data_IF_805852017749
#
_entry.id   IF_805852017749
#
_cell.length_a   1.000
_cell.length_b   1.000
_cell.length_c   1.000
_cell.angle_alpha   90.00
_cell.angle_beta   90.00
_cell.angle_gamma   90.00
#
_symmetry.space_group_name_H-M   'P 1'
#
loop_
_entity.id
_entity.type
_entity.pdbx_description
1 polymer ?
#
# COMPACT_ATOMS: atom_id res chain seq x y z
N UNK A 1 14.80 7.33 4.06
CA UNK A 1 13.93 8.77 3.82
C UNK A 1 14.96 9.63 4.36
N UNK A 2 14.56 10.75 3.23
CA UNK A 2 15.32 12.16 3.56
C UNK A 2 14.27 13.28 3.37
N UNK A 3 14.48 14.11 4.11
CA UNK A 3 13.77 15.83 3.90
C UNK A 3 15.11 16.46 3.69
N UNK A 4 14.85 17.41 2.52
CA UNK A 4 15.59 18.42 2.31
C UNK A 4 14.82 19.43 1.93
N UNK A 5 15.76 20.77 1.96
CA UNK A 5 15.35 22.29 2.22
C UNK A 5 15.49 22.44 0.46
N UNK A 6 14.96 23.68 0.23
CA UNK A 6 15.19 24.13 -1.51
C UNK A 6 16.28 24.42 -1.94
N UNK A 7 17.41 24.26 -0.43
CA UNK A 7 18.81 24.73 -1.21
C UNK A 7 19.15 23.17 -1.24
N UNK A 8 18.47 22.17 -0.92
CA UNK A 8 19.03 20.69 -0.96
C UNK A 8 20.04 20.71 -0.06
N UNK A 9 19.80 20.90 1.46
CA UNK A 9 20.42 21.05 2.93
C UNK A 9 19.43 19.68 3.48
N UNK A 10 19.98 18.74 3.71
CA UNK A 10 19.28 17.81 4.36
C UNK A 10 19.20 17.98 5.75
N UNK A 11 17.74 17.97 5.95
CA UNK A 11 17.30 18.52 7.97
C UNK A 11 16.68 17.27 8.70
N UNK A 12 16.18 16.17 7.77
CA UNK A 12 15.87 14.84 8.65
C UNK A 12 16.57 13.66 7.33
N UNK A 13 16.73 12.98 8.44
CA UNK A 13 17.17 11.03 7.48
C UNK A 13 16.64 10.03 8.20
N UNK A 14 16.02 9.17 7.78
CA UNK A 14 15.53 7.76 8.31
C UNK A 14 16.01 7.07 7.46
N UNK A 15 16.69 5.63 8.51
CA UNK A 15 17.25 4.48 7.56
C UNK A 15 17.04 3.10 8.57
N UNK A 16 16.52 2.50 7.16
CA UNK A 16 15.48 1.66 7.15
C UNK A 16 16.61 0.30 7.81
N UNK A 17 17.92 0.24 7.66
CA UNK A 17 18.69 -0.70 7.91
C UNK A 17 19.06 -0.63 9.51
N UNK A 18 18.29 0.89 10.72
CA UNK A 18 18.33 1.27 11.48
C UNK A 18 17.24 0.78 12.51
N UNK A 19 16.34 0.30 11.63
CA UNK A 19 14.90 0.37 12.31
C UNK A 19 14.23 -1.05 12.02
N UNK A 20 14.50 -1.90 10.97
CA UNK A 20 14.57 -3.25 10.25
C UNK A 20 15.38 -4.12 10.92
N UNK A 21 14.55 -5.50 11.17
CA UNK A 21 15.16 -6.54 11.48
C UNK A 21 15.77 -7.98 10.16
N UNK A 22 16.81 -7.66 9.54
CA UNK A 22 16.89 -8.73 8.34
C UNK A 22 16.08 -10.10 8.44
N UNK A 23 15.97 -10.46 9.57
CA UNK A 23 15.67 -11.80 9.96
C UNK A 23 14.00 -11.90 9.92
N UNK A 24 13.54 -10.70 11.18
CA UNK A 24 12.09 -10.38 11.45
C UNK A 24 11.30 -9.75 10.27
N UNK A 25 12.35 -9.10 9.63
CA UNK A 25 11.76 -8.25 8.42
C UNK A 25 11.94 -9.01 7.12
N UNK A 26 12.28 -9.89 7.12
CA UNK A 26 13.03 -10.60 6.00
C UNK A 26 12.01 -10.33 4.28
N UNK A 27 12.70 -10.41 3.59
CA UNK A 27 11.96 -10.34 2.24
C UNK A 27 11.01 -11.57 1.64
N UNK A 28 9.99 -11.34 0.99
CA UNK A 28 9.36 -12.38 0.52
C UNK A 28 10.33 -13.38 -0.19
N UNK A 29 10.62 -15.10 -0.07
CA UNK A 29 11.13 -15.52 -0.53
C UNK A 29 11.45 -16.03 -2.33
N UNK A 30 10.64 -15.54 -2.55
CA UNK A 30 10.39 -15.89 -4.09
C UNK A 30 10.87 -14.75 -4.74
N UNK A 31 11.63 -13.65 -4.48
CA UNK A 31 11.94 -12.74 -4.92
C UNK A 31 13.42 -12.30 -4.90
N UNK A 32 14.29 -11.79 -6.33
CA UNK A 32 15.72 -11.52 -6.03
C UNK A 32 15.89 -11.20 -4.33
N UNK A 33 17.55 -11.00 -4.38
CA UNK A 33 18.18 -10.41 -3.16
C UNK A 33 18.78 -9.07 -3.43
N UNK A 34 19.27 -8.52 -4.30
CA UNK A 34 19.29 -7.14 -4.94
C UNK A 34 18.52 -6.07 -4.52
N UNK A 35 17.87 -6.31 -3.77
CA UNK A 35 16.57 -5.36 -3.19
C UNK A 35 15.85 -5.72 -1.50
N UNK A 36 15.92 -5.21 -0.63
CA UNK A 36 15.43 -5.36 1.01
C UNK A 36 14.39 -5.15 0.82
N UNK A 37 13.83 -3.46 0.70
CA UNK A 37 13.03 -3.18 1.21
C UNK A 37 11.22 -3.00 0.24
N UNK A 38 12.49 -2.68 -0.94
CA UNK A 38 11.20 -1.91 -1.80
C UNK A 38 10.14 -0.58 -1.62
N UNK A 39 10.86 0.26 -0.83
CA UNK A 39 9.70 1.53 -0.66
C UNK A 39 9.37 1.87 -1.75
N UNK A 40 7.77 1.91 -1.76
CA UNK A 40 6.59 2.43 -3.01
C UNK A 40 5.63 3.32 -2.10
N UNK A 41 6.05 3.89 -0.94
CA UNK A 41 5.13 5.01 -0.03
C UNK A 41 5.94 5.73 0.37
N UNK A 42 6.14 7.21 0.76
CA UNK A 42 6.46 7.82 1.53
C UNK A 42 5.57 9.24 1.72
N UNK A 43 4.70 9.47 2.47
CA UNK A 43 3.90 10.45 2.77
C UNK A 43 3.88 10.94 4.36
N UNK A 44 4.12 12.62 4.26
CA UNK A 44 3.63 12.76 5.82
C UNK A 44 2.25 13.62 6.22
N UNK A 45 2.09 12.98 7.02
CA UNK A 45 0.70 13.18 7.87
C UNK A 45 0.66 14.60 8.60
N UNK A 46 -0.38 14.43 8.40
CA UNK A 46 -0.70 15.95 9.16
C UNK A 46 -0.19 15.98 10.62
N UNK A 47 0.18 15.27 11.43
CA UNK A 47 1.10 15.59 12.81
C UNK A 47 2.34 15.13 12.50
N UNK A 48 2.98 15.23 11.58
CA UNK A 48 4.33 15.45 11.09
C UNK A 48 5.21 13.88 10.98
N UNK A 49 3.82 13.27 11.36
CA UNK A 49 4.83 11.67 11.14
C UNK A 49 4.76 10.93 9.98
N UNK A 50 5.35 9.94 9.04
CA UNK A 50 5.21 9.51 8.23
C UNK A 50 4.86 8.16 7.89
N UNK A 51 3.75 7.72 6.97
CA UNK A 51 3.04 6.55 6.22
C UNK A 51 4.03 6.14 5.58
N UNK A 52 4.19 4.86 5.63
CA UNK A 52 5.30 4.81 4.66
C UNK A 52 4.70 2.57 4.47
N UNK A 53 5.16 2.02 3.05
CA UNK A 53 4.86 0.81 2.46
C UNK A 53 6.42 -0.11 1.91
N UNK A 54 6.65 -0.79 2.48
CA UNK A 54 7.89 -1.77 2.08
C UNK A 54 7.41 -2.67 1.44
N UNK A 55 7.06 -2.94 -0.06
CA UNK A 55 6.44 -3.64 -0.66
C UNK A 55 6.76 -5.14 -1.09
N UNK A 56 9.07 -5.76 -0.77
CA UNK A 56 8.95 -6.32 -0.41
C UNK A 56 8.84 -6.75 0.91
N UNK A 57 8.73 -6.34 2.05
CA UNK A 57 8.49 -7.03 3.04
C UNK A 57 6.84 -6.89 3.72
N UNK A 58 6.11 -6.93 2.71
CA UNK A 58 4.65 -6.99 2.92
C UNK A 58 4.35 -6.50 4.02
N UNK A 59 4.40 -4.95 4.57
CA UNK A 59 4.71 -3.84 5.51
C UNK A 59 4.00 -2.81 5.13
N UNK A 60 3.45 -2.15 6.20
CA UNK A 60 2.91 -0.73 5.93
C UNK A 60 3.25 -0.21 7.42
N UNK A 61 3.97 0.95 7.64
CA UNK A 61 4.13 0.95 9.03
C UNK A 61 4.25 3.16 8.64
N UNK A 62 3.92 3.70 10.45
CA UNK A 62 3.75 4.33 10.51
C UNK A 62 5.37 5.07 11.74
N UNK A 63 5.92 5.94 10.74
CA UNK A 63 7.26 6.53 11.63
C UNK A 63 7.00 7.29 12.13
N UNK A 64 7.25 7.65 13.32
CA UNK A 64 7.34 8.68 14.54
C UNK A 64 8.56 9.72 13.85
N UNK A 65 8.40 11.06 13.31
CA UNK A 65 9.71 12.11 13.16
C UNK A 65 10.49 12.18 13.78
N UNK A 66 9.95 12.85 15.16
CA UNK A 66 10.71 12.86 15.93
C UNK A 66 11.20 11.97 16.41
N UNK A 67 11.30 10.65 17.18
CA UNK A 67 12.04 9.52 17.54
C UNK A 67 12.58 8.92 16.43
N UNK A 68 12.01 8.67 15.07
CA UNK A 68 12.31 7.21 14.31
C UNK A 68 12.09 6.05 14.40
N UNK A 69 11.24 5.41 15.53
CA UNK A 69 10.47 4.18 15.53
C UNK A 69 9.46 4.55 15.04
N UNK A 70 8.96 3.17 14.88
CA UNK A 70 7.43 2.54 14.44
C UNK A 70 6.81 3.27 15.67
N UNK A 71 5.48 3.69 15.38
CA UNK A 71 4.24 4.42 16.05
C UNK A 71 3.72 3.27 16.08
N UNK A 72 3.05 2.66 14.53
CA UNK A 72 2.55 1.54 14.14
C UNK A 72 3.25 0.85 12.88
N UNK A 73 3.03 -0.29 12.72
CA UNK A 73 4.15 -1.38 12.05
C UNK A 73 2.89 -2.50 11.84
N UNK A 74 2.45 -2.89 10.81
CA UNK A 74 1.46 -3.92 10.20
C UNK A 74 1.85 -4.56 8.61
N UNK A 75 0.88 -6.06 8.47
CA UNK A 75 0.38 -6.40 7.46
C UNK A 75 1.86 -7.80 7.02
N UNK A 76 2.70 -7.72 7.64
CA UNK A 76 3.43 -9.05 7.55
C UNK A 76 2.56 -10.22 7.52
N UNK A 77 2.59 -11.32 6.83
CA UNK A 77 1.21 -12.47 6.56
C UNK A 77 0.30 -12.12 6.75
N UNK A 78 -0.25 -11.45 6.30
CA UNK A 78 -1.32 -10.70 6.16
C UNK A 78 -1.81 -9.92 4.52
N UNK A 79 -0.15 -9.24 3.96
CA UNK A 79 -0.79 -8.67 2.81
C UNK A 79 0.30 -9.43 1.89
N UNK A 80 -0.09 -8.89 0.01
CA UNK A 80 0.57 -9.20 -0.71
C UNK A 80 1.19 -8.42 -1.45
N UNK A 81 2.58 -7.37 -1.36
CA UNK A 81 3.41 -6.59 -2.26
C UNK A 81 2.20 -5.48 -2.06
N UNK A 82 1.48 -4.95 -1.40
CA UNK A 82 0.76 -3.83 -1.36
C UNK A 82 1.08 -2.27 -2.37
N UNK A 83 0.32 -1.24 -2.13
CA UNK A 83 1.17 -0.09 -2.53
C UNK A 83 0.17 0.92 -1.60
N UNK A 84 -0.05 2.28 -1.36
CA UNK A 84 -0.15 3.28 -1.36
C UNK A 84 -1.87 3.56 -0.34
N UNK A 85 -0.71 3.11 0.85
CA UNK A 85 -0.96 3.23 2.08
C UNK A 85 -1.44 4.74 2.65
N UNK A 86 -2.27 5.73 3.22
CA UNK A 86 -3.06 6.26 3.17
C UNK A 86 -4.08 6.81 4.53
N UNK A 87 -3.80 7.34 5.62
CA UNK A 87 -4.29 7.64 6.63
C UNK A 87 -5.76 8.40 5.93
N UNK A 88 -7.34 7.98 6.76
CA UNK A 88 -8.38 8.65 6.11
C UNK A 88 -8.26 9.42 7.63
N UNK A 89 -9.67 10.21 7.65
CA UNK A 89 -10.23 11.36 8.60
C UNK A 89 -10.56 10.50 9.88
N UNK A 90 -11.08 9.21 9.57
CA UNK A 90 -11.52 8.76 11.18
C UNK A 90 -10.33 8.03 11.75
N UNK A 91 -9.12 7.79 11.32
CA UNK A 91 -7.72 7.40 11.98
C UNK A 91 -7.46 6.33 11.24
N UNK A 92 -8.52 5.38 10.35
CA UNK A 92 -7.88 4.39 9.80
C UNK A 92 -6.56 4.34 8.80
N UNK A 93 -6.11 3.41 8.04
CA UNK A 93 -5.43 3.41 7.19
C UNK A 93 -5.68 2.52 5.80
N UNK A 94 -6.23 3.29 4.65
CA UNK A 94 -7.08 2.51 4.00
C UNK A 94 -5.59 2.36 2.73
N UNK A 95 -5.55 0.99 2.20
CA UNK A 95 -4.23 -0.02 1.65
C UNK A 95 -4.98 -0.38 0.31
N UNK A 96 -3.97 -0.57 -1.03
CA UNK A 96 -3.99 -1.67 -1.70
C UNK A 96 -3.42 -2.70 -1.61
N UNK A 97 -3.97 -3.57 -1.01
CA UNK A 97 -3.13 -4.94 -1.18
C UNK A 97 -3.50 -5.83 -2.37
N UNK A 98 -2.29 -5.44 -3.46
CA UNK A 98 -1.70 -6.35 -4.28
C UNK A 98 -2.08 -7.71 -4.41
N UNK A 99 -1.94 -8.31 -3.13
CA UNK A 99 -2.13 -9.87 -3.18
C UNK A 99 -1.40 -10.42 -3.78
N UNK A 100 -0.17 -10.27 -4.75
CA UNK A 100 0.63 -11.24 -5.16
C UNK A 100 1.84 -11.39 -4.21
N UNK A 101 2.06 -12.92 -4.09
CA UNK A 101 3.04 -13.64 -3.31
C UNK A 101 2.14 -13.43 -2.01
N UNK A 102 1.18 -13.13 -1.35
CA UNK A 102 0.40 -13.45 -0.22
C UNK A 102 0.42 -14.75 0.25
N UNK A 103 0.60 -14.97 1.43
CA UNK A 103 1.36 -16.45 2.25
C UNK A 103 -0.08 -17.14 2.68
N UNK A 104 -1.16 -16.01 2.19
CA UNK A 104 -2.51 -16.42 3.12
C UNK A 104 -3.81 -16.81 1.91
N UNK A 105 -3.43 -16.63 0.61
CA UNK A 105 -4.49 -16.68 -0.56
C UNK A 105 -4.01 -17.81 -1.11
N UNK A 106 -5.30 -18.83 -1.37
CA UNK A 106 -5.01 -20.12 -2.19
C UNK A 106 -4.78 -19.73 -3.87
N UNK A 107 -5.34 -18.07 -4.54
CA UNK A 107 -5.33 -17.72 -5.77
C UNK A 107 -4.93 -16.19 -5.21
N UNK A 108 -4.32 -15.82 -6.68
CA UNK A 108 -3.39 -14.30 -6.56
C UNK A 108 -4.84 -13.68 -7.12
N UNK A 109 -5.40 -12.40 -6.10
CA UNK A 109 -6.39 -11.62 -6.50
C UNK A 109 -5.82 -10.22 -5.26
N UNK A 110 -6.02 -8.90 -5.28
CA UNK A 110 -5.87 -7.67 -5.33
C UNK A 110 -7.51 -7.05 -4.24
N UNK A 111 -7.19 -6.66 -2.83
CA UNK A 111 -8.18 -5.82 -2.39
C UNK A 111 -7.80 -4.92 -1.91
N UNK A 112 -9.29 -4.19 -1.53
CA UNK A 112 -8.23 -2.67 -0.99
C UNK A 112 -9.07 -3.01 0.23
N UNK A 113 -8.39 -2.70 1.65
CA UNK A 113 -8.94 -2.91 3.06
C UNK A 113 -8.77 -1.94 3.67
N UNK A 114 -9.19 -1.17 4.79
CA UNK A 114 -9.22 -0.43 5.68
C UNK A 114 -9.15 -0.71 6.96
N UNK A 115 -8.32 -0.67 7.60
CA UNK A 115 -7.26 -1.05 8.96
C UNK A 115 -7.14 0.13 10.06
N UNK A 116 -8.40 -0.36 11.18
CA UNK A 116 -8.04 0.12 12.23
C UNK A 116 -6.39 -0.23 13.04
N UNK A 117 -5.36 1.33 13.00
CA UNK A 117 -3.80 0.78 13.37
C UNK A 117 -4.09 0.83 15.57
N UNK A 118 -5.55 0.77 15.76
CA UNK A 118 -5.32 0.63 17.35
C UNK A 118 -5.70 -1.11 17.66
N UNK A 119 -6.48 -1.29 16.67
CA UNK A 119 -6.84 -2.74 16.98
C UNK A 119 -6.15 -3.81 16.33
N UNK A 120 -5.85 -3.39 15.02
CA UNK A 120 -5.35 -3.85 13.74
C UNK A 120 -6.27 -4.74 13.34
N UNK A 121 -7.86 -4.64 13.45
CA UNK A 121 -8.83 -5.36 12.43
C UNK A 121 -9.05 -4.66 11.17
N UNK A 122 -9.54 -5.04 10.09
CA UNK A 122 -10.19 -4.93 9.13
C UNK A 122 -11.27 -4.53 9.32
N UNK A 123 -11.27 -3.02 8.94
CA UNK A 123 -12.59 -2.62 9.29
C UNK A 123 -13.68 -2.50 7.71
N UNK A 124 -12.98 -2.30 6.76
CA UNK A 124 -13.59 -2.57 5.60
C UNK A 124 -12.82 -3.61 4.15
N UNK A 125 -13.48 -4.11 3.41
CA UNK A 125 -12.50 -4.76 2.58
C UNK A 125 -13.34 -4.63 1.33
N UNK A 126 -13.05 -4.51 -0.20
CA UNK A 126 -13.80 -4.40 -1.14
C UNK A 126 -12.71 -5.23 -1.67
N UNK A 127 -13.40 -6.69 -2.37
CA UNK A 127 -13.08 -8.00 -3.12
C UNK A 127 -13.50 -8.06 -4.24
N UNK A 128 -13.64 -9.12 -4.97
CA UNK A 128 -14.17 -9.56 -6.23
C UNK A 128 -14.32 -11.10 -6.29
N UNK A 129 -16.15 -11.69 -6.48
CA UNK A 129 -16.10 -13.02 -6.65
C UNK A 129 -16.65 -13.06 -8.35
N UNK A 130 -15.35 -13.78 -8.74
CA UNK A 130 -14.28 -14.58 -8.41
C UNK A 130 -12.87 -13.74 -8.45
N UNK A 131 -11.92 -14.24 -7.52
CA UNK A 131 -11.28 -12.87 -7.36
C UNK A 131 -9.93 -12.69 -8.21
N UNK A 132 -10.00 -13.65 -9.75
CA UNK A 132 -8.92 -12.60 -10.86
C UNK A 132 -9.63 -11.56 -11.42
N UNK A 133 -10.67 -11.41 -11.38
CA UNK A 133 -11.65 -10.21 -11.61
C UNK A 133 -11.13 -8.45 -11.09
N UNK A 134 -10.45 -8.78 -10.05
CA UNK A 134 -9.50 -7.92 -9.74
C UNK A 134 -8.28 -8.25 -9.13
N UNK A 135 -7.18 -7.56 -9.96
CA UNK A 135 -6.12 -8.83 -9.60
C UNK A 135 -5.14 -7.26 -10.33
N UNK A 136 -3.87 -6.85 -9.96
CA UNK A 136 -3.06 -6.23 -10.40
C UNK A 136 -1.87 -6.62 -9.34
N UNK A 137 -0.98 -6.94 -9.90
CA UNK A 137 0.46 -7.79 -8.83
C UNK A 137 1.27 -6.50 -8.46
N UNK A 138 1.16 -5.07 -9.35
CA UNK A 138 2.21 -4.19 -8.18
C UNK A 138 1.30 -2.89 -9.12
N UNK A 139 1.78 -1.68 -8.51
CA UNK A 139 1.47 -0.33 -8.71
C UNK A 139 0.34 -0.53 -7.91
N UNK A 140 -0.84 0.48 -8.93
CA UNK A 140 -1.87 0.08 -8.07
C UNK A 140 -2.17 1.50 -6.92
N UNK A 141 -3.66 1.93 -6.50
CA UNK A 141 -3.53 2.58 -5.32
C UNK A 141 -5.33 2.67 -5.44
N UNK A 142 -6.41 3.33 -4.13
CA UNK A 142 -6.70 3.51 -3.60
C UNK A 142 -7.35 4.34 -2.96
N UNK A 143 -8.23 5.74 -2.94
CA UNK A 143 -8.44 6.78 -2.13
C UNK A 143 -10.30 7.09 -1.78
N UNK A 144 -10.62 7.35 -0.76
CA UNK A 144 -11.50 7.34 -0.16
C UNK A 144 -12.06 8.91 -0.65
N UNK A 145 -13.30 8.90 -1.15
CA UNK A 145 -13.73 9.82 -1.15
C UNK A 145 -14.79 10.74 -0.58
N UNK A 146 -15.53 11.54 0.15
CA UNK A 146 -16.00 12.76 0.79
C UNK A 146 -17.51 12.10 0.59
N UNK A 147 -18.08 11.55 -0.22
CA UNK A 147 -19.02 10.85 -0.18
C UNK A 147 -19.05 9.40 0.62
N UNK A 148 -18.29 9.10 0.39
CA UNK A 148 -17.90 7.34 1.32
C UNK A 148 -17.38 6.80 0.31
N UNK A 149 -18.06 6.65 -1.14
CA UNK A 149 -17.27 5.58 -2.16
C UNK A 149 -15.67 5.93 -2.32
N UNK A 150 -14.94 4.66 -2.42
CA UNK A 150 -13.79 4.18 -2.69
C UNK A 150 -13.41 4.46 -4.20
N UNK A 151 -12.63 5.68 -4.91
CA UNK A 151 -12.05 5.58 -6.32
C UNK A 151 -10.89 3.76 -6.25
N UNK A 152 -10.83 3.61 -7.18
CA UNK A 152 -9.58 2.40 -6.92
C UNK A 152 -8.72 2.46 -8.52
N UNK A 153 -7.61 2.12 -8.69
CA UNK A 153 -6.98 2.24 -9.53
C UNK A 153 -6.56 1.17 -9.30
N UNK A 154 -6.86 -0.04 -10.64
CA UNK A 154 -6.11 -1.26 -10.99
C UNK A 154 -5.21 -1.09 -12.55
N UNK A 155 -4.05 -0.43 -12.14
CA UNK A 155 -3.12 -0.16 -12.70
C UNK A 155 -2.44 -1.18 -13.91
N UNK A 156 -2.47 -2.37 -13.68
CA UNK A 156 -1.86 -3.21 -14.76
C UNK A 156 -3.20 -3.31 -15.43
N UNK A 157 -4.66 -3.25 -15.18
CA UNK A 157 -5.64 -3.31 -16.47
C UNK A 157 -5.76 -1.70 -16.54
N UNK A 158 -5.28 -0.56 -16.26
CA UNK A 158 -5.42 0.67 -16.77
C UNK A 158 -7.29 1.17 -16.70
N UNK A 159 -7.73 0.80 -15.54
CA UNK A 159 -8.83 0.37 -15.30
C UNK A 159 -8.74 1.23 -13.89
N UNK A 160 -9.57 2.16 -13.77
CA UNK A 160 -9.96 3.21 -12.59
C UNK A 160 -11.95 2.92 -12.41
N UNK A 161 -11.76 2.73 -11.24
CA UNK A 161 -13.51 2.45 -11.15
C UNK A 161 -13.29 3.43 -9.72
N UNK A 162 -14.91 3.56 -9.43
CA UNK A 162 -15.43 3.77 -7.67
C UNK A 162 -16.17 3.17 -7.61
N UNK A 163 -16.58 2.44 -6.52
CA UNK A 163 -17.05 1.64 -5.61
C UNK A 163 -17.76 2.25 -4.17
N UNK A 164 -18.77 1.85 -3.99
CA UNK A 164 -19.73 2.24 -2.59
C UNK A 164 -19.36 1.36 -1.46
N UNK A 165 -19.61 1.69 -0.31
CA UNK A 165 -19.10 1.61 0.82
C UNK A 165 -19.42 -0.61 1.08
N UNK A 166 -20.79 -0.73 0.17
CA UNK A 166 -21.13 -1.92 0.17
C UNK A 166 -20.72 -2.55 -1.09
N UNK A 167 -19.61 -2.40 -2.19
CA UNK A 167 -18.88 -2.62 -2.84
C UNK A 167 -19.48 -3.07 -4.62
N UNK A 168 -20.46 -2.03 -4.33
CA UNK A 168 -21.28 -1.55 -5.48
C UNK A 168 -20.62 -1.10 -6.25
N UNK A 169 -20.00 -1.45 -7.89
CA UNK A 169 -19.33 -0.23 -8.87
C UNK A 169 -20.45 0.70 -9.45
N UNK A 170 -20.05 2.04 -8.87
CA UNK A 170 -20.99 2.82 -9.51
C UNK A 170 -20.53 3.82 -10.91
N UNK A 171 -19.62 3.95 -10.70
CA UNK A 171 -18.32 4.67 -11.99
C UNK A 171 -16.99 3.64 -12.59
N UNK A 172 -17.25 3.43 -13.58
CA UNK A 172 -15.76 2.97 -14.37
C UNK A 172 -15.19 3.92 -15.60
N UNK A 173 -14.05 3.73 -15.69
CA UNK A 173 -13.11 3.82 -16.93
C UNK A 173 -12.05 3.03 -17.26
N UNK A 174 -11.74 2.93 -18.55
CA UNK A 174 -10.64 2.36 -18.50
C UNK A 174 -10.00 2.56 -19.65
N UNK A 175 -8.34 3.15 -19.79
CA UNK A 175 -7.89 3.47 -20.91
C UNK A 175 -7.64 2.82 -21.75
N UNK A 176 -8.10 3.48 -23.53
CA UNK A 176 -7.97 2.65 -24.31
C UNK A 176 -6.35 3.20 -24.88
N UNK A 177 -5.93 3.61 -24.15
CA UNK A 177 -4.55 3.82 -24.61
C UNK A 177 -3.26 3.12 -23.93
N UNK A 178 -3.30 1.92 -24.14
CA UNK A 178 -1.88 1.05 -24.31
C UNK A 178 -0.47 1.33 -24.82
N UNK A 179 0.90 1.47 -24.51
CA UNK A 179 2.11 1.32 -24.72
C UNK A 179 2.39 0.75 -25.97
N UNK A 180 3.24 0.61 -26.91
CA UNK A 180 3.60 -0.59 -27.50
C UNK A 180 4.98 -1.33 -26.90
N UNK A 181 5.19 -1.01 -25.43
CA UNK A 181 5.88 -1.83 -24.87
C UNK A 181 5.41 -2.92 -23.87
N UNK A 182 6.09 -4.55 -25.02
CA UNK A 182 5.18 -5.76 -24.63
C UNK A 182 6.10 -6.19 -23.33
N UNK A 183 6.59 -5.07 -22.22
CA UNK A 183 7.01 -5.46 -20.88
C UNK A 183 6.10 -6.28 -19.80
N UNK A 184 4.92 -6.66 -20.31
CA UNK A 184 3.76 -6.97 -19.39
C UNK A 184 3.19 -8.20 -19.74
#
# INVERSE_FOLDING_TARGET
FREVTSSGATVWEWHGFEQLDPVADAICHLHHRDEWTHTNTCKVLLDGNIITSFRLLDTVGIISKSSGEFVWKWGRGELGHQHDPHLLENGNVLIFDNGWHSATATMASSRIIEIDPNSNEIQWEYKTKPGWDFFSSFISGAQRQPNGNTVICEGMKGRVFEVTNEGEIVWQYVNPFFGDDARF
#
